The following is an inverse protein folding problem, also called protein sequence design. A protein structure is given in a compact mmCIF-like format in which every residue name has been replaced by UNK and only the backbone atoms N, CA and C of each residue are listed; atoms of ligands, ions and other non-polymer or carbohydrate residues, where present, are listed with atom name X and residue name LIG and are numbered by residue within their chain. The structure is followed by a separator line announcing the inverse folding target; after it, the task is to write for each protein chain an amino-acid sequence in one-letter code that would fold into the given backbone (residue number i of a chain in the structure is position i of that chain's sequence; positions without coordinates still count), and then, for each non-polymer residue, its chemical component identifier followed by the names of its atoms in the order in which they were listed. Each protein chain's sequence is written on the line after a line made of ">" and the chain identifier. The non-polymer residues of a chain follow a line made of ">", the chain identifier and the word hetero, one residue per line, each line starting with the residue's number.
data_IF_246316904728
#
_entry.id   IF_246316904728
#
_cell.length_a   1.000
_cell.length_b   1.000
_cell.length_c   1.000
_cell.angle_alpha   90.00
_cell.angle_beta   90.00
_cell.angle_gamma   90.00
#
_symmetry.space_group_name_H-M   'P 1'
#
loop_
_entity.id
_entity.type
_entity.pdbx_description
1 polymer ?
#
# COMPACT_ATOMS: atom_id res chain seq x y z
N UNK A 1 27.59 -1.39 -13.66
CA UNK A 1 27.12 -2.71 -14.10
C UNK A 1 25.87 -3.28 -13.56
N UNK A 2 25.25 -3.34 -14.51
CA UNK A 2 23.79 -3.47 -13.50
C UNK A 2 24.05 -5.17 -12.57
N UNK A 3 23.66 -4.57 -11.12
CA UNK A 3 23.45 -5.71 -10.80
C UNK A 3 22.50 -7.20 -11.06
N UNK A 4 22.51 -8.48 -10.46
CA UNK A 4 22.18 -9.30 -10.94
C UNK A 4 20.27 -9.30 -10.76
N UNK A 5 19.99 -8.63 -9.36
CA UNK A 5 18.57 -8.10 -9.10
C UNK A 5 18.29 -7.30 -10.42
N UNK A 6 18.59 -6.00 -10.49
CA UNK A 6 18.48 -5.02 -11.75
C UNK A 6 18.19 -6.05 -13.26
N UNK A 7 18.87 -6.81 -13.49
CA UNK A 7 18.69 -7.64 -14.78
C UNK A 7 17.45 -8.64 -14.40
N UNK A 8 17.58 -8.89 -13.60
CA UNK A 8 15.73 -9.83 -13.39
C UNK A 8 14.61 -8.34 -13.44
N UNK A 9 15.28 -7.85 -12.71
CA UNK A 9 13.36 -6.82 -12.59
C UNK A 9 13.63 -6.24 -14.11
N UNK A 10 14.52 -5.92 -14.94
CA UNK A 10 14.58 -5.34 -16.26
C UNK A 10 14.20 -6.22 -17.15
N UNK A 11 13.97 -8.21 -16.90
CA UNK A 11 13.88 -9.18 -17.66
C UNK A 11 12.27 -8.82 -18.23
N UNK A 12 11.76 -9.60 -18.94
CA UNK A 12 10.06 -10.01 -19.39
C UNK A 12 9.83 -11.61 -18.44
N UNK A 13 9.81 -10.81 -17.14
CA UNK A 13 9.66 -12.28 -15.84
C UNK A 13 8.58 -11.83 -15.11
N UNK A 14 7.61 -12.80 -15.15
CA UNK A 14 6.57 -12.82 -14.22
C UNK A 14 6.74 -12.16 -12.73
N UNK A 15 6.04 -11.55 -12.20
CA UNK A 15 5.99 -11.05 -10.34
C UNK A 15 6.58 -12.19 -9.63
N UNK A 16 6.05 -13.58 -9.87
CA UNK A 16 6.17 -14.42 -9.13
C UNK A 16 7.56 -15.15 -8.97
N UNK A 17 8.44 -14.84 -9.97
CA UNK A 17 9.58 -15.44 -10.22
C UNK A 17 10.71 -14.14 -9.39
N UNK A 18 10.53 -13.22 -9.68
CA UNK A 18 10.79 -11.85 -9.42
C UNK A 18 10.88 -11.77 -7.84
N UNK A 19 10.15 -12.00 -7.07
CA UNK A 19 9.76 -12.65 -5.97
C UNK A 19 10.44 -13.81 -5.57
N UNK A 20 10.31 -14.42 -5.91
CA UNK A 20 11.47 -15.85 -6.28
C UNK A 20 12.50 -16.24 -5.65
N UNK A 21 13.04 -14.98 -6.85
CA UNK A 21 14.61 -14.61 -6.94
C UNK A 21 14.90 -13.97 -5.33
N UNK A 22 14.16 -12.60 -5.38
CA UNK A 22 14.46 -12.02 -4.09
C UNK A 22 14.27 -12.91 -2.41
N UNK A 23 13.52 -13.85 -2.44
CA UNK A 23 13.14 -14.91 -1.74
C UNK A 23 14.76 -16.20 -0.92
N UNK A 24 15.15 -16.13 -2.82
CA UNK A 24 16.48 -16.59 -2.86
C UNK A 24 18.23 -16.25 -2.68
N UNK A 25 17.48 -15.17 -2.51
CA UNK A 25 18.69 -13.56 -2.43
C UNK A 25 18.59 -12.62 -1.38
N UNK A 26 17.97 -13.22 -0.12
CA UNK A 26 17.96 -12.31 0.85
C UNK A 26 19.03 -11.07 1.01
N UNK A 27 20.03 -11.54 0.91
CA UNK A 27 21.26 -10.01 0.59
C UNK A 27 21.09 -9.11 0.06
N UNK A 28 19.92 -9.33 -1.17
CA UNK A 28 19.32 -8.03 -2.05
C UNK A 28 18.23 -7.74 -1.35
N UNK A 29 17.79 -8.19 -0.39
CA UNK A 29 16.51 -7.10 -0.01
C UNK A 29 16.69 -5.55 0.51
N UNK A 30 17.80 -5.10 0.66
CA UNK A 30 18.06 -4.07 0.69
C UNK A 30 18.39 -2.97 -0.34
N UNK A 31 18.65 -3.74 -1.45
CA UNK A 31 19.12 -3.20 -2.43
C UNK A 31 17.83 -3.25 -3.31
N UNK A 32 16.91 -4.34 -3.18
CA UNK A 32 15.33 -3.86 -3.76
C UNK A 32 14.61 -3.06 -3.32
N UNK A 33 14.81 -2.42 -1.71
CA UNK A 33 14.29 -1.45 -0.90
C UNK A 33 15.05 -0.14 -1.75
N UNK A 34 16.08 0.22 -2.09
CA UNK A 34 17.00 1.48 -2.68
C UNK A 34 16.43 1.29 -3.77
N UNK A 35 15.99 0.38 -4.58
CA UNK A 35 15.86 0.09 -6.37
C UNK A 35 13.81 0.45 -6.48
N UNK A 36 12.97 -0.05 -5.39
CA UNK A 36 11.83 0.50 -5.18
C UNK A 36 11.52 2.01 -4.84
N UNK A 37 12.51 2.60 -4.08
CA UNK A 37 12.35 3.93 -3.79
C UNK A 37 12.91 4.87 -4.83
N UNK A 38 13.64 4.17 -6.15
CA UNK A 38 14.03 4.86 -7.25
C UNK A 38 13.21 5.52 -7.94
N UNK A 39 13.47 6.62 -8.54
CA UNK A 39 12.85 6.90 -10.10
C UNK A 39 13.00 6.14 -11.38
N UNK A 40 14.16 4.85 -10.98
CA UNK A 40 14.22 4.00 -12.05
C UNK A 40 13.34 3.44 -12.58
N UNK A 41 12.29 3.45 -13.53
CA UNK A 41 11.20 2.86 -14.40
C UNK A 41 11.65 2.56 -15.19
N UNK A 42 11.07 0.89 -15.55
CA UNK A 42 10.35 0.32 -14.84
C UNK A 42 11.10 -1.05 -13.43
N UNK A 43 12.52 -0.67 -13.49
CA UNK A 43 12.57 -1.02 -12.14
C UNK A 43 11.74 -1.05 -10.83
N UNK A 44 11.72 0.46 -10.37
CA UNK A 44 11.69 0.61 -9.08
C UNK A 44 10.03 0.00 -8.89
N UNK A 45 8.93 0.04 -9.93
CA UNK A 45 7.50 -0.57 -9.19
C UNK A 45 7.90 -2.55 -9.19
N UNK A 46 8.33 -2.77 -10.15
CA UNK A 46 8.97 -3.76 -10.06
C UNK A 46 9.56 -4.39 -9.04
N UNK A 47 10.50 -4.00 -8.35
CA UNK A 47 11.62 -3.78 -6.79
C UNK A 47 10.75 -4.28 -5.83
N UNK A 48 8.80 -3.18 -6.23
CA UNK A 48 8.12 -3.07 -5.13
C UNK A 48 7.11 -4.58 -5.15
N UNK A 49 7.04 -4.85 -6.10
CA UNK A 49 6.64 -6.70 -6.78
C UNK A 49 6.93 -7.15 -5.63
N UNK A 50 8.91 -7.40 -6.09
CA UNK A 50 9.43 -8.58 -5.58
C UNK A 50 9.38 -8.86 -4.03
N UNK A 51 9.28 -7.16 -3.44
CA UNK A 51 9.25 -7.25 -1.72
C UNK A 51 7.88 -7.66 -1.61
N UNK A 52 6.71 -7.11 -1.77
CA UNK A 52 5.13 -7.26 -2.08
C UNK A 52 4.83 -8.66 -2.07
N UNK A 53 6.31 -9.57 -3.05
CA UNK A 53 5.90 -10.59 -2.80
C UNK A 53 6.14 -11.92 -1.92
N UNK A 54 7.58 -11.31 -1.00
CA UNK A 54 8.19 -12.05 -0.05
C UNK A 54 8.15 -11.88 1.54
N UNK A 55 7.28 -10.25 1.68
CA UNK A 55 7.68 -9.88 2.74
C UNK A 55 6.38 -10.74 3.67
N UNK A 56 6.69 -10.84 5.04
CA UNK A 56 5.41 -11.73 5.65
C UNK A 56 5.07 -10.64 6.55
N UNK A 57 4.05 -10.56 7.42
CA UNK A 57 3.63 -10.13 8.42
C UNK A 57 4.85 -9.65 9.44
N UNK A 58 4.76 -8.61 9.38
CA UNK A 58 6.03 -8.01 10.96
C UNK A 58 7.35 -8.17 10.56
N UNK A 59 7.58 -7.96 9.47
CA UNK A 59 8.75 -8.19 8.93
C UNK A 59 10.08 -6.90 9.51
N UNK A 60 10.58 -7.33 10.05
CA UNK A 60 11.85 -6.73 10.77
C UNK A 60 12.14 -6.00 9.66
N UNK A 61 12.78 -6.50 8.88
CA UNK A 61 13.29 -5.88 7.77
C UNK A 61 13.02 -4.88 7.36
N UNK A 62 12.09 -4.55 7.05
CA UNK A 62 11.71 -3.18 6.09
C UNK A 62 11.47 -1.94 7.36
N UNK A 63 11.56 -2.60 8.30
CA UNK A 63 11.39 -1.05 9.69
C UNK A 63 12.72 -0.44 9.62
N UNK A 64 13.27 -0.42 9.01
CA UNK A 64 14.23 0.96 8.75
C UNK A 64 14.30 1.33 7.66
N UNK A 65 13.12 0.95 6.31
CA UNK A 65 12.58 1.72 5.35
C UNK A 65 11.75 2.40 5.55
N UNK A 66 10.95 2.40 6.46
CA UNK A 66 9.37 2.44 6.14
C UNK A 66 9.32 4.24 7.06
N UNK A 67 10.45 5.13 6.96
CA UNK A 67 10.11 6.64 6.57
C UNK A 67 10.47 6.86 5.45
N UNK A 68 11.49 6.23 4.58
CA UNK A 68 11.24 6.52 3.51
C UNK A 68 10.45 5.91 2.48
N UNK A 69 9.62 4.93 2.71
CA UNK A 69 8.57 4.87 1.98
C UNK A 69 7.51 5.58 2.15
N UNK A 70 7.09 5.60 3.45
CA UNK A 70 6.21 6.75 3.79
C UNK A 70 6.20 8.17 3.23
N UNK A 71 7.22 8.63 3.17
CA UNK A 71 7.83 10.01 2.37
C UNK A 71 7.77 10.03 1.09
N UNK A 72 8.02 9.36 0.22
CA UNK A 72 8.22 8.59 -0.91
C UNK A 72 6.80 7.89 -1.83
N UNK A 73 5.11 7.58 -0.78
CA UNK A 73 4.77 7.23 -1.13
C UNK A 73 3.69 8.32 -2.30
N UNK A 74 3.20 9.17 -1.73
CA UNK A 74 2.65 10.40 -2.54
C UNK A 74 2.89 10.89 -3.99
N UNK A 75 4.22 10.68 -4.14
CA UNK A 75 4.86 11.01 -5.75
C UNK A 75 4.36 9.45 -6.40
N UNK A 76 4.02 8.55 -5.85
CA UNK A 76 4.16 7.60 -7.13
C UNK A 76 2.75 7.27 -7.65
N UNK A 77 3.43 6.76 -8.47
CA UNK A 77 2.38 6.06 -9.57
C UNK A 77 0.84 5.34 -8.83
N UNK A 78 -0.33 5.16 -9.21
CA UNK A 78 -1.31 4.52 -8.63
C UNK A 78 -1.45 3.04 -8.31
N UNK A 79 -0.68 2.24 -9.52
CA UNK A 79 0.20 1.30 -9.37
C UNK A 79 1.03 0.51 -8.29
N UNK A 80 2.36 1.62 -8.21
CA UNK A 80 3.00 1.45 -7.25
C UNK A 80 2.77 1.77 -5.96
N UNK A 81 2.06 3.23 -6.26
CA UNK A 81 1.57 3.62 -4.27
C UNK A 81 0.64 2.38 -3.81
N UNK A 82 -0.13 1.56 -4.55
CA UNK A 82 -0.83 0.40 -3.83
C UNK A 82 -0.33 -0.37 -3.52
N UNK A 83 1.14 -1.13 -3.88
CA UNK A 83 2.06 -2.28 -3.44
C UNK A 83 2.96 -2.14 -2.23
N UNK A 84 2.65 -0.85 -2.40
CA UNK A 84 3.92 0.21 -0.93
C UNK A 84 2.46 0.15 0.10
N UNK A 85 1.21 0.49 0.15
CA UNK A 85 0.22 0.41 0.66
C UNK A 85 -0.05 -1.26 1.39
N UNK A 86 0.57 -1.68 0.82
CA UNK A 86 -0.14 -3.29 0.91
C UNK A 86 0.99 -3.66 1.64
N UNK A 87 2.23 -3.35 1.32
CA UNK A 87 3.34 -3.47 2.38
C UNK A 87 3.45 -2.62 3.84
N UNK A 88 2.77 -1.55 3.72
CA UNK A 88 2.81 -0.62 4.58
C UNK A 88 1.56 -1.35 5.68
N UNK A 89 0.70 -2.10 5.60
CA UNK A 89 -0.55 -2.88 6.18
C UNK A 89 0.07 -4.27 6.21
N UNK A 90 1.10 -4.54 6.02
CA UNK A 90 1.84 -5.85 6.72
C UNK A 90 2.89 -5.53 7.94
N UNK A 91 2.94 -4.40 8.14
CA UNK A 91 3.80 -3.58 8.69
C UNK A 91 3.71 -3.35 10.08
N UNK A 92 4.67 -3.80 11.26
CA UNK A 92 4.59 -2.72 12.78
C UNK A 92 5.14 -1.19 12.48
N UNK A 93 3.76 -0.11 12.31
CA UNK A 93 4.11 1.41 12.19
C UNK A 93 4.19 1.59 13.88
N UNK A 94 4.83 2.85 13.93
CA UNK A 94 4.81 3.72 15.00
C UNK A 94 3.39 4.46 15.40
N UNK A 95 3.03 5.12 15.94
CA UNK A 95 2.03 5.54 16.20
C UNK A 95 2.12 7.49 15.13
N UNK A 96 2.96 7.93 15.13
CA UNK A 96 3.38 8.96 14.27
C UNK A 96 3.47 7.90 12.78
N UNK A 97 3.99 6.80 12.48
CA UNK A 97 3.46 6.45 10.91
C UNK A 97 2.39 6.30 11.29
N UNK A 98 1.61 5.97 11.67
CA UNK A 98 -0.19 5.27 11.50
C UNK A 98 -0.54 6.44 11.37
N UNK A 99 -0.65 7.70 12.37
CA UNK A 99 -1.20 8.94 11.45
C UNK A 99 -0.83 9.04 9.85
N UNK A 100 0.75 9.58 9.72
CA UNK A 100 0.87 9.79 8.10
C UNK A 100 0.49 8.85 7.47
N UNK A 101 0.21 7.93 7.50
CA UNK A 101 -0.28 6.54 7.15
C UNK A 101 -1.49 6.87 6.07
N UNK A 102 -2.55 7.25 7.67
CA UNK A 102 -3.52 7.96 7.62
C UNK A 102 -3.52 8.93 6.72
N UNK A 103 -3.11 9.87 6.80
CA UNK A 103 -3.38 11.17 5.57
C UNK A 103 -3.04 11.03 4.50
N UNK A 104 -1.73 10.16 4.03
CA UNK A 104 -1.53 9.51 2.80
C UNK A 104 -2.78 9.10 2.13
N UNK A 105 -3.58 8.04 2.79
CA UNK A 105 -4.55 7.54 2.73
C UNK A 105 -5.98 8.01 1.98
N UNK A 106 -6.40 9.38 3.31
CA UNK A 106 -7.50 10.33 2.84
C UNK A 106 -6.74 10.54 1.54
N UNK A 107 -6.11 11.43 1.37
CA UNK A 107 -5.41 12.28 0.43
C UNK A 107 -5.87 11.17 -1.30
N UNK A 108 -5.38 10.28 -1.04
CA UNK A 108 -5.49 9.35 -2.14
C UNK A 108 -7.00 8.68 -2.56
N UNK A 109 -7.63 8.50 -0.97
CA UNK A 109 -8.87 8.54 -1.52
C UNK A 109 -9.93 9.56 -1.66
N UNK A 110 -9.43 10.87 -1.60
CA UNK A 110 -10.34 11.82 -1.51
C UNK A 110 -10.11 11.42 -3.39
N UNK A 111 -8.99 11.81 -4.25
CA UNK A 111 -8.75 12.14 -5.74
C UNK A 111 -9.35 10.94 -6.05
N UNK A 112 -10.99 11.42 -6.50
CA UNK A 112 -11.52 10.44 -7.78
C UNK A 112 -11.16 10.16 -8.83
N UNK A 113 -9.76 10.95 -9.59
CA UNK A 113 -9.48 10.28 -10.78
C UNK A 113 -8.86 9.28 -10.68
N UNK A 114 -8.12 8.83 -9.74
CA UNK A 114 -6.94 8.00 -9.42
C UNK A 114 -7.95 6.25 -9.82
N UNK A 115 -6.81 5.37 -10.07
CA UNK A 115 -7.90 3.81 -10.16
C UNK A 115 -8.11 3.95 -8.80
N UNK A 116 -9.28 2.96 -9.83
CA UNK A 116 -10.03 2.24 -8.29
C UNK A 116 -9.69 1.21 -7.24
N UNK A 117 -8.55 1.07 -7.77
CA UNK A 117 -7.57 -0.68 -6.60
C UNK A 117 -6.62 0.18 -5.69
N UNK A 118 -6.59 1.83 -6.12
CA UNK A 118 -5.29 2.06 -5.40
C UNK A 118 -5.86 2.55 -3.99
N UNK A 119 -7.09 3.48 -4.45
CA UNK A 119 -8.14 3.86 -3.48
C UNK A 119 -8.83 2.92 -2.51
N UNK A 120 -9.28 1.65 -3.45
CA UNK A 120 -9.56 0.61 -2.00
C UNK A 120 -8.48 0.45 -1.26
N UNK A 121 -7.61 0.10 -1.34
CA UNK A 121 -6.52 -0.69 -0.60
C UNK A 121 -6.05 0.74 0.48
N UNK A 122 -6.07 1.96 -0.31
CA UNK A 122 -6.08 3.62 0.63
C UNK A 122 -7.45 3.43 1.86
N UNK A 123 -8.53 2.75 1.35
CA UNK A 123 -9.81 2.82 2.20
C UNK A 123 -9.66 1.49 2.78
N UNK A 124 -8.57 0.37 3.12
CA UNK A 124 -8.33 -0.57 3.93
C UNK A 124 -8.18 -0.12 4.67
N UNK A 125 -6.81 0.40 4.79
CA UNK A 125 -5.86 1.19 5.46
C UNK A 125 -6.59 2.44 6.77
N UNK A 126 -7.34 2.89 6.38
CA UNK A 126 -8.57 3.90 7.13
C UNK A 126 -9.31 3.02 7.81
N UNK A 127 -10.12 1.93 7.31
CA UNK A 127 -10.76 1.27 8.13
C UNK A 127 -10.12 0.00 9.19
N UNK A 128 -8.72 -0.72 8.74
CA UNK A 128 -8.09 -1.24 9.93
C UNK A 128 -7.81 0.04 11.03
N UNK A 129 -7.29 1.19 10.78
CA UNK A 129 -6.99 1.98 11.72
C UNK A 129 -8.08 2.48 12.72
N UNK A 130 -9.46 2.29 12.33
CA UNK A 130 -10.66 2.44 13.08
C UNK A 130 -10.50 1.05 13.92
N UNK A 131 -9.49 -0.16 14.33
CA UNK A 131 -9.29 -1.18 15.27
C UNK A 131 -8.63 -0.17 16.32
N UNK A 132 -7.71 0.32 15.85
CA UNK A 132 -6.94 0.56 16.96
C UNK A 132 -7.57 1.95 17.49
N UNK A 133 -7.96 2.79 16.81
CA UNK A 133 -8.77 4.10 17.00
C UNK A 133 -10.10 4.41 16.65
N UNK A 134 -11.39 3.87 17.67
CA UNK A 134 -12.75 3.76 17.07
C UNK A 134 -13.23 5.35 16.69
N UNK A 135 -12.62 6.15 17.08
CA UNK A 135 -13.21 7.64 16.90
C UNK A 135 -13.00 7.94 16.03
N UNK A 136 -12.12 7.32 14.92
CA UNK A 136 -11.99 7.29 13.38
C UNK A 136 -13.09 7.28 12.95
N UNK A 137 -14.48 6.05 13.14
CA UNK A 137 -15.32 5.29 12.55
C UNK A 137 -16.14 6.68 11.49
N UNK A 138 -16.58 7.86 12.52
CA UNK A 138 -17.44 8.48 12.32
C UNK A 138 -16.98 9.20 10.68
N UNK A 139 -15.15 9.53 10.87
CA UNK A 139 -14.69 10.20 9.54
C UNK A 139 -14.52 9.44 8.41
N UNK A 140 -14.04 8.01 8.77
CA UNK A 140 -14.19 7.02 7.75
C UNK A 140 -15.60 6.79 7.08
N UNK A 141 -17.08 6.98 7.57
CA UNK A 141 -17.67 6.83 7.42
C UNK A 141 -18.11 8.01 6.67
N UNK A 142 -17.89 8.86 6.85
CA UNK A 142 -17.87 10.55 6.26
C UNK A 142 -17.35 10.59 5.05
N UNK A 143 -16.18 9.40 4.60
CA UNK A 143 -15.51 9.60 3.37
C UNK A 143 -16.53 8.59 2.40
N UNK A 144 -17.52 8.34 3.12
CA UNK A 144 -17.52 7.32 1.45
C UNK A 144 -19.01 7.93 1.44
N UNK A 145 -19.28 9.13 1.32
CA UNK A 145 -20.38 9.62 0.54
C UNK A 145 -20.15 9.11 -1.22
N UNK A 146 -21.28 9.79 -1.33
CA UNK A 146 -21.46 9.59 -3.08
C UNK A 146 -20.24 10.47 -3.97
N UNK A 147 -20.17 11.28 -4.12
CA UNK A 147 -18.33 12.24 -4.77
C UNK A 147 -17.46 11.32 -4.09
N UNK A 148 -17.48 10.23 -3.37
CA UNK A 148 -16.30 9.72 -3.15
C UNK A 148 -16.13 8.13 -3.79
N UNK A 149 -17.53 7.79 -3.62
CA UNK A 149 -17.87 6.48 -3.85
C UNK A 149 -18.30 6.44 -5.38
N UNK A 150 -18.28 7.38 -6.29
CA UNK A 150 -19.38 7.34 -7.38
C UNK A 150 -18.15 6.57 -8.66
N UNK A 151 -17.11 6.93 -8.73
CA UNK A 151 -16.23 6.92 -9.36
C UNK A 151 -15.49 5.68 -9.32
N UNK A 152 -15.53 4.63 -8.27
CA UNK A 152 -15.45 3.48 -8.07
C UNK A 152 -15.75 2.29 -9.03
N UNK A 153 -14.99 1.07 -9.24
CA UNK A 153 -15.68 -0.27 -10.19
C UNK A 153 -16.76 -0.59 -9.32
N UNK A 154 -18.21 -0.99 -10.22
CA UNK A 154 -18.64 -1.88 -9.46
C UNK A 154 -18.47 -3.03 -8.22
N UNK A 155 -17.68 -3.81 -9.29
CA UNK A 155 -17.21 -4.22 -7.42
C UNK A 155 -16.31 -3.83 -6.57
N UNK A 156 -15.45 -3.00 -6.42
CA UNK A 156 -14.85 -2.25 -5.42
C UNK A 156 -15.82 -1.30 -4.63
N UNK A 157 -17.10 -0.86 -5.01
CA UNK A 157 -18.13 -0.13 -4.77
C UNK A 157 -19.09 -1.00 -3.95
N UNK A 158 -18.97 -2.24 -4.36
CA UNK A 158 -20.06 -3.33 -3.54
C UNK A 158 -18.99 -3.77 -2.02
N UNK A 159 -17.46 -3.45 -2.13
CA UNK A 159 -16.64 -4.26 -1.32
C UNK A 159 -16.53 -3.25 -0.35
N UNK A 160 -16.65 -1.67 -0.50
CA UNK A 160 -16.45 -0.30 0.17
C UNK A 160 -18.16 -0.45 0.98
N UNK A 161 -18.86 -1.18 0.04
CA UNK A 161 -20.46 -0.90 1.06
C UNK A 161 -20.49 -1.92 2.09
N UNK A 162 -20.25 -3.15 2.09
CA UNK A 162 -20.18 -4.12 2.91
C UNK A 162 -19.23 -3.87 4.06
N UNK A 163 -18.06 -2.95 4.00
CA UNK A 163 -16.80 -2.99 4.81
C UNK A 163 -17.91 -1.56 5.88
N UNK A 164 -18.43 -0.61 5.10
CA UNK A 164 -18.90 0.68 5.45
C UNK A 164 -20.59 0.20 7.06
N UNK A 165 -21.39 -0.98 6.27
CA UNK A 165 -22.15 -1.56 7.22
C UNK A 165 -21.39 -2.18 8.15
N UNK A 166 -20.67 -2.79 8.33
CA UNK A 166 -20.02 -3.51 9.39
C UNK A 166 -19.68 -2.13 10.45
N UNK A 167 -18.97 -1.33 10.14
CA UNK A 167 -18.68 0.13 10.53
C UNK A 167 -19.58 0.91 11.37
N UNK A 168 -20.81 0.55 10.92
CA UNK A 168 -21.98 1.30 11.57
C UNK A 168 -22.39 0.41 12.45
N UNK A 169 -22.47 -0.99 12.20
CA UNK A 169 -22.95 -1.93 13.52
C UNK A 169 -21.95 -1.52 14.64
N UNK A 170 -20.56 -1.24 14.45
CA UNK A 170 -19.39 -1.30 15.18
C UNK A 170 -19.54 0.36 16.28
N UNK A 171 -20.27 0.94 15.55
CA UNK A 171 -20.50 2.79 16.07
C UNK A 171 -21.30 2.76 16.82
N UNK A 172 -22.42 1.49 16.67
CA UNK A 172 -23.64 1.94 17.86
C UNK A 172 -23.51 0.97 18.98
N UNK A 173 -22.01 0.31 19.28
CA UNK A 173 -21.90 -0.55 20.32
C UNK A 173 -21.31 0.09 21.19
#
# INVERSE_FOLDING_TARGET
>A
MKSPLEQILTGRIKKEKMSAFLSAHPEMFDEAVRLSLSDQKPISWRASWAIGGIISENSEKLIPFIPDILTKLPELEDGHQREFIKILMQSELSEDQQGLLFDICVSIWEQVRKKPSVRYFAFQVMVDMTEIYPELIHEVISLTQSQYINSLSPGIKKGVYKIVERLRLRNEE
#
